data_IF_576223396236
#
_entry.id   IF_576223396236
#
_cell.length_a   1.000
_cell.length_b   1.000
_cell.length_c   1.000
_cell.angle_alpha   90.00
_cell.angle_beta   90.00
_cell.angle_gamma   90.00
#
_symmetry.space_group_name_H-M   'P 1'
#
loop_
_entity.id
_entity.type
_entity.pdbx_description
1 polymer ?
#
# COMPACT_ATOMS: atom_id res chain seq x y z
N UNK A 1 -11.99 -39.17 -5.73
CA UNK A 1 -11.99 -37.57 -5.11
C UNK A 1 -10.89 -38.05 -3.53
N UNK A 2 -10.68 -39.49 -3.51
CA UNK A 2 -10.24 -39.86 -1.96
C UNK A 2 -8.73 -39.48 -2.25
N UNK A 3 -8.23 -40.17 -3.21
CA UNK A 3 -6.87 -39.91 -3.43
C UNK A 3 -6.39 -38.32 -3.75
N UNK A 4 -6.83 -37.38 -3.44
CA UNK A 4 -6.37 -35.78 -3.62
C UNK A 4 -6.45 -35.73 -2.41
N UNK A 5 -7.06 -35.76 -1.33
CA UNK A 5 -7.23 -35.82 -0.12
C UNK A 5 -6.31 -36.19 0.94
N UNK A 6 -5.15 -36.85 0.26
CA UNK A 6 -4.58 -38.13 0.83
C UNK A 6 -3.31 -37.20 0.83
N UNK A 7 -3.20 -36.90 -0.68
CA UNK A 7 -1.72 -36.31 -1.28
C UNK A 7 -1.65 -34.31 -0.31
N UNK A 8 -2.98 -34.13 -0.25
CA UNK A 8 -2.93 -32.55 0.30
C UNK A 8 -2.68 -32.45 1.75
N UNK A 9 -3.47 -33.42 2.04
CA UNK A 9 -2.84 -34.00 3.92
C UNK A 9 -1.43 -33.94 4.21
N UNK A 10 -0.60 -34.61 3.68
CA UNK A 10 0.88 -35.50 3.24
C UNK A 10 1.49 -34.28 2.78
N UNK A 11 1.16 -33.42 1.97
CA UNK A 11 2.02 -31.88 1.55
C UNK A 11 1.57 -30.89 2.60
N UNK A 12 0.94 -31.51 3.95
CA UNK A 12 0.56 -29.81 4.70
C UNK A 12 1.08 -31.02 6.16
N UNK A 13 1.68 -32.19 6.19
CA UNK A 13 2.22 -32.76 7.08
C UNK A 13 3.64 -32.30 7.09
N UNK A 14 4.32 -32.72 5.75
CA UNK A 14 5.43 -32.46 5.63
C UNK A 14 6.03 -30.89 5.38
N UNK A 15 5.43 -29.97 5.43
CA UNK A 15 5.01 -28.30 5.36
C UNK A 15 5.21 -28.25 6.78
N UNK A 16 4.50 -28.38 7.50
CA UNK A 16 4.13 -28.56 8.90
C UNK A 16 5.42 -29.16 9.80
N UNK A 17 5.87 -30.29 9.44
CA UNK A 17 7.37 -31.05 9.98
C UNK A 17 8.67 -30.41 9.52
N UNK A 18 8.41 -29.29 8.44
CA UNK A 18 9.63 -28.74 8.24
C UNK A 18 9.50 -27.76 8.80
N UNK A 19 8.59 -26.94 9.14
CA UNK A 19 8.81 -25.99 9.63
C UNK A 19 8.93 -25.86 11.20
N UNK A 20 8.18 -26.92 11.52
CA UNK A 20 8.53 -27.07 13.31
C UNK A 20 9.90 -27.42 13.40
N UNK A 21 10.56 -28.51 12.56
CA UNK A 21 11.83 -29.04 12.87
C UNK A 21 13.24 -28.19 12.67
N UNK A 22 12.98 -27.78 10.87
CA UNK A 22 13.81 -27.28 10.56
C UNK A 22 14.33 -25.84 10.61
N UNK A 23 12.83 -25.26 10.26
CA UNK A 23 12.98 -23.36 10.23
C UNK A 23 12.35 -22.73 12.02
N UNK A 24 11.76 -23.25 12.24
CA UNK A 24 11.41 -22.65 13.65
C UNK A 24 12.61 -22.52 14.73
N UNK A 25 13.47 -23.85 15.22
CA UNK A 25 14.52 -23.95 15.31
C UNK A 25 15.81 -23.07 15.17
N UNK A 26 15.90 -22.83 13.53
CA UNK A 26 16.64 -21.91 13.26
C UNK A 26 16.33 -20.88 13.21
N UNK A 27 15.10 -20.38 13.61
CA UNK A 27 14.83 -18.79 13.79
C UNK A 27 15.10 -18.19 15.27
N UNK A 28 14.64 -19.68 16.24
CA UNK A 28 14.85 -19.59 17.51
C UNK A 28 16.58 -19.32 17.80
N UNK A 29 17.20 -19.91 17.22
CA UNK A 29 18.83 -19.70 17.53
C UNK A 29 19.06 -18.46 16.61
N UNK A 30 19.02 -18.07 15.82
CA UNK A 30 19.10 -16.68 15.22
C UNK A 30 18.44 -15.85 15.73
N UNK A 31 17.24 -15.62 16.67
CA UNK A 31 16.73 -14.97 17.46
C UNK A 31 17.97 -14.51 18.95
N UNK A 32 17.91 -15.93 19.03
CA UNK A 32 18.76 -16.16 20.38
C UNK A 32 20.26 -15.61 20.77
N UNK A 33 21.12 -15.87 19.43
CA UNK A 33 22.06 -15.14 18.74
C UNK A 33 22.29 -13.30 18.78
N UNK A 34 20.81 -12.73 17.96
CA UNK A 34 20.78 -11.77 17.93
C UNK A 34 20.60 -10.94 19.58
N UNK A 35 20.25 -11.79 20.21
CA UNK A 35 19.95 -11.26 21.70
C UNK A 35 20.87 -10.89 22.53
N UNK A 36 21.79 -12.19 22.57
CA UNK A 36 23.13 -12.64 23.33
C UNK A 36 23.79 -10.94 23.54
N UNK A 37 24.40 -10.27 24.25
CA UNK A 37 25.53 -9.45 24.37
C UNK A 37 26.94 -9.25 23.47
N UNK A 38 26.81 -8.70 22.52
CA UNK A 38 28.25 -9.42 21.48
C UNK A 38 29.53 -8.51 22.84
N UNK A 39 30.28 -9.92 22.31
CA UNK A 39 31.92 -9.62 23.05
C UNK A 39 32.09 -8.65 22.73
N UNK A 40 33.75 -8.09 23.31
CA UNK A 40 34.06 -6.64 22.67
C UNK A 40 34.65 -6.58 21.61
N UNK A 41 35.00 -8.38 21.24
CA UNK A 41 36.19 -8.71 20.36
C UNK A 41 35.75 -8.76 18.46
N UNK A 42 33.96 -8.72 18.28
CA UNK A 42 33.53 -8.24 16.68
C UNK A 42 32.83 -7.27 16.00
N UNK A 43 33.84 -6.18 16.30
CA UNK A 43 33.44 -4.79 15.25
C UNK A 43 33.55 -4.88 14.19
N UNK A 44 33.42 -6.15 13.72
CA UNK A 44 33.58 -6.04 11.88
C UNK A 44 32.88 -6.90 11.23
N UNK A 45 31.28 -6.87 11.72
CA UNK A 45 30.52 -7.72 11.10
C UNK A 45 29.37 -6.87 10.77
N UNK A 46 29.44 -6.65 9.09
CA UNK A 46 28.30 -6.19 7.97
C UNK A 46 26.75 -6.36 8.97
N UNK A 47 26.29 -7.75 9.37
CA UNK A 47 24.84 -7.25 10.04
C UNK A 47 24.11 -6.65 10.91
N UNK A 48 25.28 -5.83 11.31
CA UNK A 48 24.80 -5.12 12.47
C UNK A 48 24.17 -3.80 11.99
N UNK A 49 25.02 -3.24 10.91
CA UNK A 49 24.52 -2.17 10.20
C UNK A 49 23.27 -2.03 9.32
N UNK A 50 23.26 -3.20 9.12
CA UNK A 50 22.11 -3.38 8.13
C UNK A 50 20.90 -3.04 9.00
N UNK A 51 21.19 -3.88 10.07
CA UNK A 51 20.04 -4.05 11.61
C UNK A 51 19.71 -2.68 11.72
N UNK A 52 20.81 -2.00 12.14
CA UNK A 52 20.44 -0.24 12.89
C UNK A 52 20.22 0.57 11.87
N UNK A 53 20.20 0.27 10.58
CA UNK A 53 20.18 0.87 8.87
C UNK A 53 17.84 0.71 9.29
N UNK A 54 17.62 -0.67 9.50
CA UNK A 54 16.32 -1.00 9.31
C UNK A 54 15.58 -0.34 10.58
N UNK A 55 16.33 -0.31 11.36
CA UNK A 55 15.64 0.25 13.02
C UNK A 55 16.15 1.69 13.41
N UNK A 56 16.43 2.09 12.29
CA UNK A 56 16.81 3.75 12.72
C UNK A 56 15.27 4.41 12.50
N UNK A 57 15.52 5.21 13.82
CA UNK A 57 13.95 5.72 14.11
C UNK A 57 13.60 7.18 12.85
N UNK A 58 14.33 7.31 12.05
CA UNK A 58 14.83 8.38 11.41
C UNK A 58 14.53 8.05 9.97
N UNK A 59 14.36 6.97 9.32
CA UNK A 59 14.34 6.43 8.10
C UNK A 59 12.93 6.36 7.50
N UNK A 60 12.56 7.14 6.52
CA UNK A 60 11.49 7.46 5.70
C UNK A 60 11.58 6.29 4.57
N UNK A 61 10.87 5.75 4.19
CA UNK A 61 10.79 4.67 2.98
C UNK A 61 10.12 5.29 1.57
N UNK A 62 10.26 4.79 0.50
CA UNK A 62 10.70 5.58 -0.31
C UNK A 62 9.88 5.08 -1.79
N UNK A 63 8.98 5.21 -2.20
CA UNK A 63 7.79 4.51 -3.46
C UNK A 63 8.12 5.55 -4.52
N UNK A 64 7.06 5.37 -5.47
CA UNK A 64 6.22 6.06 -6.93
C UNK A 64 4.60 5.64 -6.89
N UNK A 65 4.21 6.31 -7.34
CA UNK A 65 2.84 5.82 -7.59
C UNK A 65 2.68 5.61 -9.26
N UNK A 66 1.97 5.22 -10.46
CA UNK A 66 2.22 5.04 -11.39
C UNK A 66 0.88 4.57 -11.99
N UNK A 67 0.39 5.42 -13.22
CA UNK A 67 -0.50 4.56 -14.59
C UNK A 67 -0.34 4.59 -15.64
N UNK A 68 -1.39 4.22 -16.85
CA UNK A 68 -0.53 4.12 -18.31
C UNK A 68 0.31 5.34 -18.88
N UNK A 69 -0.15 6.61 -18.39
CA UNK A 69 0.55 7.49 -18.46
C UNK A 69 2.31 7.63 -18.39
N UNK A 70 2.76 6.50 -17.43
CA UNK A 70 4.27 6.22 -17.05
C UNK A 70 4.74 5.32 -18.70
N UNK A 71 3.71 4.31 -18.95
CA UNK A 71 3.96 3.44 -19.91
C UNK A 71 4.90 2.23 -19.33
N UNK A 72 5.41 1.91 -20.34
CA UNK A 72 6.71 0.86 -19.55
C UNK A 72 7.48 0.95 -18.88
N UNK A 73 7.96 1.71 -18.42
CA UNK A 73 9.08 2.31 -17.65
C UNK A 73 9.45 2.17 -16.29
N UNK A 74 8.37 0.89 -15.35
CA UNK A 74 8.43 0.24 -14.34
C UNK A 74 9.65 -0.68 -15.03
N UNK A 75 10.02 -1.24 -15.94
CA UNK A 75 10.60 -2.17 -16.52
C UNK A 75 12.25 -2.28 -15.81
N UNK A 76 12.28 -0.78 -16.28
CA UNK A 76 13.70 -0.07 -15.89
C UNK A 76 14.02 0.01 -14.56
N UNK A 77 13.28 -0.08 -13.32
CA UNK A 77 13.02 0.21 -12.39
C UNK A 77 14.21 -0.94 -11.70
N UNK A 78 14.93 -0.43 -10.67
CA UNK A 78 15.94 -0.73 -9.76
C UNK A 78 16.18 -0.72 -8.71
N UNK A 79 15.33 -1.47 -7.57
CA UNK A 79 14.83 -1.59 -6.41
C UNK A 79 16.22 -0.62 -5.66
N UNK A 80 17.34 -1.58 -5.94
CA UNK A 80 18.75 -1.28 -5.05
C UNK A 80 19.44 0.17 -5.50
N UNK A 81 19.45 0.19 -6.86
CA UNK A 81 20.09 1.73 -7.29
C UNK A 81 19.38 2.38 -6.93
N UNK A 82 17.84 2.32 -7.21
CA UNK A 82 16.57 3.76 -7.07
C UNK A 82 16.20 3.96 -5.79
N UNK A 83 16.95 3.17 -4.67
CA UNK A 83 16.28 3.28 -3.37
C UNK A 83 14.49 2.92 -2.79
N UNK A 84 13.70 2.31 -4.27
CA UNK A 84 12.55 2.39 -4.23
C UNK A 84 12.13 1.10 -3.57
N UNK A 85 10.96 1.61 -2.53
CA UNK A 85 10.33 0.01 -2.35
C UNK A 85 9.02 -0.02 -2.25
N UNK A 86 8.41 0.78 -2.74
CA UNK A 86 6.95 0.52 -2.64
C UNK A 86 6.37 1.22 -3.93
N UNK A 87 5.80 0.75 -5.04
CA UNK A 87 4.84 1.68 -6.29
C UNK A 87 3.65 0.95 -5.90
N UNK A 88 2.55 2.11 -6.04
CA UNK A 88 1.10 2.11 -5.79
C UNK A 88 0.50 2.43 -7.79
N UNK A 89 0.08 1.40 -8.32
CA UNK A 89 -0.47 1.26 -9.71
C UNK A 89 -2.34 1.35 -9.95
N UNK A 90 -2.18 2.87 -10.71
CA UNK A 90 -3.98 2.57 -11.32
C UNK A 90 -4.16 1.41 -11.38
N UNK A 91 -5.84 1.16 -11.01
CA UNK A 91 -5.68 -0.33 -10.96
C UNK A 91 -7.22 -0.06 -11.99
N UNK A 92 -8.09 0.82 -11.23
CA UNK A 92 -9.41 1.26 -12.34
C UNK A 92 -10.10 2.58 -12.19
N UNK A 93 -10.67 2.57 -12.40
CA UNK A 93 -11.64 4.61 -12.65
C UNK A 93 -13.09 3.96 -13.37
N UNK A 94 -14.52 4.82 -11.85
CA UNK A 94 -15.24 4.53 -11.96
C UNK A 94 -15.99 3.01 -12.17
N UNK A 95 -16.85 2.43 -12.72
CA UNK A 95 -18.04 1.52 -13.08
C UNK A 95 -17.27 0.44 -13.65
N UNK A 96 -16.10 0.81 -15.02
CA UNK A 96 -15.83 -0.19 -16.14
C UNK A 96 -14.40 0.06 -16.64
N UNK A 97 -13.83 1.21 -16.33
CA UNK A 97 -12.42 1.13 -16.41
C UNK A 97 -11.25 0.47 -16.01
N UNK A 98 -10.28 -0.22 -16.62
CA UNK A 98 -9.03 -1.05 -15.87
C UNK A 98 -7.86 -0.75 -16.32
N UNK A 99 -6.94 0.16 -16.04
CA UNK A 99 -5.56 0.86 -16.55
C UNK A 99 -5.03 -0.20 -17.40
N UNK A 100 -4.98 0.26 -18.23
CA UNK A 100 -3.98 -0.96 -19.65
C UNK A 100 -2.86 -1.24 -19.14
N UNK A 101 -2.04 -0.87 -18.01
CA UNK A 101 -0.74 -0.90 -17.89
C UNK A 101 -0.67 -2.20 -16.47
N UNK A 102 -1.83 -1.81 -15.63
CA UNK A 102 -1.92 -2.90 -14.12
C UNK A 102 -1.52 -3.96 -14.20
N UNK A 103 -1.67 -4.60 -14.94
CA UNK A 103 -1.48 -6.12 -15.38
C UNK A 103 -0.16 -6.42 -15.28
N UNK A 104 0.22 -5.77 -16.48
CA UNK A 104 1.81 -6.14 -16.89
C UNK A 104 2.70 -5.02 -15.40
N UNK A 105 2.07 -4.12 -15.35
CA UNK A 105 2.97 -3.57 -13.88
C UNK A 105 2.60 -4.67 -12.62
N UNK A 106 2.17 -5.23 -12.42
CA UNK A 106 2.13 -5.95 -11.15
C UNK A 106 2.56 -7.24 -10.93
N UNK A 107 2.76 -7.70 -12.47
CA UNK A 107 3.48 -8.74 -13.13
C UNK A 107 5.53 -8.56 -12.16
N UNK A 108 5.22 -7.35 -13.44
CA UNK A 108 6.95 -6.48 -13.22
C UNK A 108 7.81 -6.67 -12.21
N UNK A 109 6.60 -5.82 -11.23
CA UNK A 109 6.81 -5.42 -9.39
C UNK A 109 6.77 -6.73 -8.68
N UNK A 110 6.16 -7.77 -9.17
CA UNK A 110 6.16 -9.08 -8.54
C UNK A 110 7.62 -9.71 -8.42
N UNK A 111 8.26 -9.56 -9.91
CA UNK A 111 9.73 -10.43 -10.06
C UNK A 111 10.59 -9.39 -9.91
N UNK A 112 10.83 -7.91 -9.55
CA UNK A 112 11.72 -7.02 -8.81
C UNK A 112 11.37 -7.16 -7.03
N UNK A 113 10.59 -7.90 -6.56
CA UNK A 113 10.02 -7.96 -5.29
C UNK A 113 10.09 -6.68 -4.58
N UNK A 114 9.11 -5.94 -5.10
CA UNK A 114 8.40 -4.40 -5.12
C UNK A 114 7.05 -4.83 -4.25
N UNK A 115 7.19 -4.10 -3.11
CA UNK A 115 5.90 -3.74 -2.53
C UNK A 115 5.02 -3.09 -3.27
N UNK A 116 3.86 -3.55 -3.86
CA UNK A 116 2.42 -3.10 -4.27
C UNK A 116 1.73 -2.86 -3.86
N UNK A 117 1.07 -1.23 -4.59
CA UNK A 117 -0.34 -1.26 -3.74
C UNK A 117 -1.10 -0.67 -5.29
N UNK A 118 -2.65 -0.63 -5.11
CA UNK A 118 -3.20 -0.24 -6.11
C UNK A 118 -4.31 0.28 -5.85
N UNK A 119 -4.80 1.95 -6.82
CA UNK A 119 -5.94 2.56 -6.64
C UNK A 119 -6.70 2.96 -7.54
N UNK A 120 -8.28 2.93 -7.15
CA UNK A 120 -9.49 3.34 -8.00
C UNK A 120 -9.12 5.01 -7.83
N UNK A 121 -9.66 5.44 -9.00
CA UNK A 121 -10.05 6.73 -9.23
C UNK A 121 -11.63 6.88 -8.84
N UNK A 122 -11.93 7.46 -7.83
CA UNK A 122 -13.18 7.28 -7.68
C UNK A 122 -14.01 8.65 -8.52
N UNK A 123 -15.04 8.43 -9.03
CA UNK A 123 -16.08 9.40 -9.63
C UNK A 123 -17.35 9.42 -8.78
N UNK A 124 -17.87 10.50 -8.31
CA UNK A 124 -18.84 10.76 -7.36
C UNK A 124 -19.88 10.67 -8.28
N UNK A 125 -20.31 10.87 -9.80
CA UNK A 125 -21.21 10.50 -10.46
C UNK A 125 -21.92 9.36 -10.49
N UNK A 126 -21.00 7.98 -10.40
CA UNK A 126 -21.27 7.08 -10.54
C UNK A 126 -21.69 5.89 -9.30
N UNK A 127 -22.23 4.89 -8.95
CA UNK A 127 -22.58 3.86 -7.87
C UNK A 127 -21.54 3.51 -6.83
N UNK A 128 -21.65 4.28 -5.76
CA UNK A 128 -20.20 3.86 -5.37
C UNK A 128 -19.86 1.86 -4.78
N UNK A 129 -21.15 1.70 -4.82
CA UNK A 129 -20.78 -0.02 -4.60
C UNK A 129 -20.46 -0.46 -5.99
N UNK A 130 -21.32 -0.22 -6.96
CA UNK A 130 -20.46 -0.61 -8.10
C UNK A 130 -19.16 -0.42 -8.83
N UNK A 131 -18.55 1.21 -8.39
CA UNK A 131 -17.08 1.03 -8.31
C UNK A 131 -16.31 -0.18 -7.77
N UNK A 132 -16.87 -0.02 -6.05
CA UNK A 132 -16.39 -0.91 -4.72
C UNK A 132 -16.27 -1.99 -5.41
N UNK A 133 -17.04 -2.64 -6.33
CA UNK A 133 -17.04 -4.26 -6.64
C UNK A 133 -16.41 -4.17 -8.06
N UNK A 134 -16.26 -3.02 -8.79
CA UNK A 134 -15.30 -2.86 -9.55
C UNK A 134 -13.66 -3.23 -10.17
N UNK A 135 -13.18 -2.36 -8.66
CA UNK A 135 -12.37 -2.01 -7.78
C UNK A 135 -11.42 -3.36 -6.92
N UNK A 136 -12.75 -4.13 -6.33
CA UNK A 136 -12.37 -5.04 -5.55
C UNK A 136 -12.35 -6.03 -6.37
N UNK A 137 -12.92 -6.62 -7.33
CA UNK A 137 -12.52 -7.55 -8.44
C UNK A 137 -11.51 -7.84 -9.17
N UNK A 138 -10.78 -6.58 -9.83
CA UNK A 138 -9.71 -6.51 -10.43
C UNK A 138 -8.37 -6.80 -9.23
N UNK A 139 -8.22 -6.18 -8.21
CA UNK A 139 -7.27 -6.42 -7.42
C UNK A 139 -7.27 -7.98 -6.72
N UNK A 140 -8.25 -8.49 -6.66
CA UNK A 140 -8.42 -9.74 -6.21
C UNK A 140 -7.75 -10.25 -7.16
N UNK A 141 -8.18 -10.80 -8.53
CA UNK A 141 -8.39 -11.42 -9.57
C UNK A 141 -6.90 -11.22 -10.11
N UNK A 142 -5.79 -10.22 -9.39
CA UNK A 142 -4.51 -10.38 -9.62
C UNK A 142 -3.80 -10.76 -8.59
N UNK A 143 -4.62 -11.19 -7.34
CA UNK A 143 -4.17 -11.54 -6.26
C UNK A 143 -3.04 -10.83 -5.03
N UNK A 144 -3.38 -9.51 -5.77
CA UNK A 144 -2.71 -8.34 -5.15
C UNK A 144 -3.06 -8.30 -3.60
N UNK A 145 -3.97 -8.73 -3.27
CA UNK A 145 -4.24 -8.82 -1.63
C UNK A 145 -3.87 -9.98 -0.58
N UNK A 146 -2.94 -9.67 -0.83
CA UNK A 146 -1.64 -10.94 0.41
C UNK A 146 -1.19 -10.04 1.40
N UNK A 147 -0.48 -10.45 2.17
CA UNK A 147 -0.07 -9.49 3.51
C UNK A 147 1.25 -8.80 3.05
N UNK A 148 1.86 -8.77 1.87
CA UNK A 148 3.02 -8.28 1.48
C UNK A 148 2.78 -6.83 0.71
N UNK A 149 1.29 -6.81 0.39
CA UNK A 149 1.06 -5.48 -0.59
C UNK A 149 0.09 -4.26 0.53
N UNK A 150 0.78 -3.22 0.07
CA UNK A 150 0.10 -2.36 0.40
C UNK A 150 -1.90 -2.33 0.16
N UNK A 151 -2.83 -1.55 1.04
CA UNK A 151 -4.33 -1.40 1.10
C UNK A 151 -4.60 -1.31 0.18
N UNK A 152 -5.86 -1.39 -0.14
CA UNK A 152 -6.43 -0.90 -1.45
C UNK A 152 -6.74 0.53 -1.30
N UNK A 153 -6.72 1.67 -2.20
CA UNK A 153 -6.90 2.71 -2.34
C UNK A 153 -7.82 3.14 -2.62
N UNK A 154 -8.64 4.26 -2.23
CA UNK A 154 -9.31 5.50 -2.79
C UNK A 154 -8.80 6.64 -3.22
N UNK A 155 -8.75 6.61 -4.31
CA UNK A 155 -8.14 8.30 -5.18
C UNK A 155 -9.40 8.84 -4.97
N UNK A 156 -9.41 10.22 -3.89
CA UNK A 156 -10.45 11.02 -4.44
C UNK A 156 -9.94 12.92 -4.27
N UNK A 157 -10.32 13.18 -5.22
CA UNK A 157 -9.53 14.46 -5.81
C UNK A 157 -10.85 15.52 -6.40
N UNK A 158 -10.34 17.19 -6.00
CA UNK A 158 -11.64 17.84 -6.57
C UNK A 158 -12.06 17.57 -8.15
N UNK A 159 -11.13 17.24 -9.13
CA UNK A 159 -11.79 16.76 -10.68
C UNK A 159 -12.44 15.31 -10.53
N UNK A 160 -12.39 14.35 -9.29
CA UNK A 160 -13.63 13.16 -8.83
C UNK A 160 -14.80 13.70 -8.43
N UNK A 161 -14.86 14.62 -8.10
CA UNK A 161 -15.97 15.07 -7.12
C UNK A 161 -16.47 16.97 -7.57
N UNK A 162 -16.24 17.18 -9.03
CA UNK A 162 -16.76 18.30 -9.63
C UNK A 162 -18.20 18.34 -10.61
N UNK A 163 -18.22 16.89 -10.44
CA UNK A 163 -19.28 16.12 -11.29
C UNK A 163 -20.77 16.17 -10.71
N UNK A 164 -21.88 15.34 -10.70
CA UNK A 164 -23.25 15.20 -9.74
C UNK A 164 -23.04 14.58 -8.56
N UNK A 165 -22.39 15.22 -7.82
CA UNK A 165 -22.53 13.99 -6.66
C UNK A 165 -23.00 14.49 -5.79
N UNK A 166 -23.91 15.21 -5.98
CA UNK A 166 -25.50 15.63 -4.73
C UNK A 166 -25.17 16.59 -4.03
N UNK A 167 -25.87 16.64 -2.74
CA UNK A 167 -25.29 17.43 -1.96
C UNK A 167 -24.11 16.49 -0.58
N UNK A 168 -23.54 17.92 -0.25
CA UNK A 168 -22.16 17.47 1.15
C UNK A 168 -22.48 15.93 1.54
N UNK A 169 -23.64 15.97 2.01
CA UNK A 169 -24.31 14.39 2.60
C UNK A 169 -24.29 13.25 1.88
N UNK A 170 -25.09 13.79 0.93
CA UNK A 170 -25.30 12.69 -0.08
C UNK A 170 -23.69 11.88 -0.41
N UNK A 171 -23.13 12.77 -0.75
CA UNK A 171 -21.21 12.46 -1.90
C UNK A 171 -20.57 11.62 -0.17
N UNK A 172 -20.64 12.47 1.01
CA UNK A 172 -20.16 11.51 2.13
C UNK A 172 -20.49 10.44 2.30
N UNK A 173 -21.92 10.27 2.57
CA UNK A 173 -22.45 8.86 2.34
C UNK A 173 -22.04 7.93 1.22
N UNK A 174 -21.78 8.28 0.20
CA UNK A 174 -21.79 7.47 -1.08
C UNK A 174 -19.81 6.96 -0.74
N UNK A 175 -19.04 8.22 -0.48
CA UNK A 175 -17.67 7.56 -0.11
C UNK A 175 -17.62 6.61 0.86
N UNK A 176 -18.21 6.40 2.05
CA UNK A 176 -18.52 5.61 2.80
C UNK A 176 -19.37 4.86 2.98
N UNK A 177 -19.68 4.28 1.85
CA UNK A 177 -20.33 2.83 1.23
C UNK A 177 -19.12 2.23 0.46
N UNK A 178 -18.39 2.91 -0.39
CA UNK A 178 -17.51 3.06 -1.90
C UNK A 178 -16.35 1.93 -0.45
N UNK A 179 -15.88 2.59 0.52
CA UNK A 179 -14.84 2.38 1.48
C UNK A 179 -14.83 1.10 2.60
N UNK A 180 -16.82 0.96 2.81
CA UNK A 180 -17.03 0.08 3.49
C UNK A 180 -17.44 -1.42 2.57
N UNK A 181 -17.88 -1.04 1.03
CA UNK A 181 -17.91 -2.39 0.62
C UNK A 181 -16.69 -3.02 -0.18
N UNK A 182 -15.83 -1.87 -0.13
CA UNK A 182 -14.52 -2.45 -0.79
C UNK A 182 -13.43 -3.53 0.61
N UNK A 183 -13.62 -2.76 2.18
CA UNK A 183 -13.09 -3.54 2.85
C UNK A 183 -13.82 -4.82 3.44
N UNK A 184 -15.28 -4.83 2.81
CA UNK A 184 -15.66 -5.89 2.92
C UNK A 184 -15.58 -7.18 2.12
N UNK A 185 -15.40 -6.54 1.13
CA UNK A 185 -14.69 -7.65 -0.41
C UNK A 185 -13.76 -8.43 0.05
N UNK A 186 -12.69 -7.15 0.15
CA UNK A 186 -11.13 -7.67 0.55
C UNK A 186 -10.48 -7.64 1.74
N UNK A 187 -11.49 -7.80 3.01
CA UNK A 187 -10.89 -7.68 3.81
C UNK A 187 -9.99 -7.23 4.63
N UNK A 188 -9.84 -5.56 4.13
CA UNK A 188 -8.44 -4.58 4.38
C UNK A 188 -8.89 -4.01 4.12
N UNK A 189 -8.68 -2.78 5.26
CA UNK A 189 -9.61 -1.36 5.44
C UNK A 189 -8.71 -0.91 4.51
N UNK A 190 -9.22 -0.02 4.11
CA UNK A 190 -8.65 1.03 2.42
C UNK A 190 -8.32 1.90 3.15
N UNK A 191 -7.20 2.46 2.40
CA UNK A 191 -6.62 4.01 2.04
C UNK A 191 -7.33 4.95 1.53
N UNK A 192 -6.86 6.11 1.83
CA UNK A 192 -7.57 7.31 1.38
C UNK A 192 -6.46 7.78 0.53
N UNK A 193 -6.46 8.49 -0.65
CA UNK A 193 -5.95 9.34 -1.35
C UNK A 193 -6.70 10.35 -1.44
N UNK A 194 -5.94 11.56 -1.27
CA UNK A 194 -6.29 13.12 -1.37
C UNK A 194 -5.47 14.63 -1.09
N UNK A 195 -6.26 15.65 -1.56
CA UNK A 195 -5.58 16.89 -1.25
C UNK A 195 -6.37 17.47 -0.01
N UNK A 196 -5.28 18.53 0.36
CA UNK A 196 -6.13 19.33 1.50
C UNK A 196 -7.52 20.05 0.96
N UNK A 197 -7.60 20.29 -0.02
CA UNK A 197 -8.55 20.96 -0.10
C UNK A 197 -10.17 20.39 -0.12
N UNK A 198 -9.70 19.02 -0.78
CA UNK A 198 -10.80 18.04 -1.29
C UNK A 198 -11.30 17.45 0.04
N UNK A 199 -10.24 17.02 0.88
CA UNK A 199 -9.74 16.38 2.32
C UNK A 199 -10.78 17.12 3.32
N UNK A 200 -10.65 19.00 3.27
CA UNK A 200 -11.58 19.26 4.37
C UNK A 200 -12.52 19.86 4.05
N UNK A 201 -13.26 19.59 2.35
CA UNK A 201 -14.53 19.89 2.09
C UNK A 201 -15.45 18.78 1.92
N UNK A 202 -14.59 17.39 1.40
CA UNK A 202 -15.85 16.12 1.76
C UNK A 202 -15.44 15.19 2.71
N UNK A 203 -14.40 15.20 3.45
CA UNK A 203 -13.91 14.24 4.42
C UNK A 203 -13.54 14.83 5.83
N UNK A 204 -14.45 15.75 6.13
CA UNK A 204 -14.26 16.31 7.38
C UNK A 204 -14.92 15.76 8.61
N UNK A 205 -15.10 14.30 8.35
CA UNK A 205 -16.32 13.88 9.67
C UNK A 205 -14.56 12.92 10.25
N UNK A 206 -15.29 12.83 11.16
CA UNK A 206 -14.14 11.07 12.36
C UNK A 206 -14.45 9.89 11.47
N UNK A 207 -15.52 9.83 10.77
CA UNK A 207 -15.83 8.38 10.29
C UNK A 207 -14.82 8.39 9.11
N UNK A 208 -14.17 9.68 8.66
CA UNK A 208 -12.93 9.16 7.62
C UNK A 208 -11.65 8.92 8.25
N UNK A 209 -11.69 9.04 9.42
CA UNK A 209 -10.00 9.71 10.21
C UNK A 209 -9.66 7.52 10.33
N UNK A 210 -10.93 7.01 10.57
CA UNK A 210 -9.95 5.47 10.61
C UNK A 210 -9.71 4.96 9.45
N UNK A 211 -9.53 6.04 8.22
CA UNK A 211 -9.20 5.12 7.32
C UNK A 211 -7.61 5.61 7.18
N UNK A 212 -6.33 4.83 6.96
CA UNK A 212 -5.27 5.78 6.50
C UNK A 212 -5.45 6.48 5.35
N UNK A 213 -4.36 7.51 5.62
CA UNK A 213 -4.03 8.73 4.79
C UNK A 213 -2.79 8.68 3.77
N UNK A 214 -3.00 8.78 2.84
CA UNK A 214 -2.22 9.07 1.49
C UNK A 214 -2.36 10.75 0.99
N UNK A 215 -1.42 11.27 1.59
CA UNK A 215 -1.47 13.03 1.15
C UNK A 215 -0.78 13.57 -0.09
N UNK A 216 -1.08 14.24 -0.80
CA UNK A 216 -1.11 14.92 -2.06
C UNK A 216 -0.71 16.48 -1.35
N UNK A 217 0.81 16.69 -1.21
CA UNK A 217 1.29 17.62 -1.13
C UNK A 217 2.61 18.12 -1.68
N UNK A 218 2.70 18.64 -2.57
CA UNK A 218 3.85 19.42 -3.64
C UNK A 218 4.48 20.17 -3.17
N UNK A 219 5.44 20.12 -1.93
CA UNK A 219 6.02 20.77 -0.81
C UNK A 219 7.06 20.28 -0.48
N UNK A 220 8.42 21.08 -0.07
CA UNK A 220 9.78 20.27 0.16
C UNK A 220 9.64 19.82 1.74
N UNK A 221 8.74 20.38 2.58
CA UNK A 221 8.62 19.96 3.76
C UNK A 221 6.92 19.44 4.51
N UNK A 222 6.54 18.52 4.58
CA UNK A 222 4.50 18.20 4.94
C UNK A 222 4.96 18.74 6.54
N UNK A 223 3.95 20.25 6.29
CA UNK A 223 3.48 20.35 7.77
C UNK A 223 2.13 20.33 7.76
N UNK A 224 1.50 20.23 8.86
CA UNK A 224 0.59 20.28 9.43
C UNK A 224 -0.90 20.74 8.58
N UNK A 225 -0.25 22.06 8.03
CA UNK A 225 -1.17 22.94 7.35
C UNK A 225 -1.63 22.39 6.29
N UNK A 226 -1.09 21.34 5.39
CA UNK A 226 -1.28 20.70 4.94
C UNK A 226 -2.06 19.17 4.90
N UNK A 227 -2.39 18.98 6.22
CA UNK A 227 -2.71 17.98 6.40
C UNK A 227 -4.18 18.11 6.93
N UNK A 228 -5.75 17.41 5.95
CA UNK A 228 -6.54 17.54 6.25
C UNK A 228 -7.29 17.37 7.46
N UNK A 229 -8.40 18.06 8.20
CA UNK A 229 -8.75 18.31 9.26
C UNK A 229 -8.99 16.92 9.81
N UNK A 230 -9.62 16.46 9.64
CA UNK A 230 -9.99 14.97 10.03
C UNK A 230 -9.52 13.85 10.91
N UNK A 231 -7.37 14.07 10.18
CA UNK A 231 -6.88 13.08 10.61
C UNK A 231 -5.85 13.52 11.82
N UNK A 232 -5.92 15.01 11.73
CA UNK A 232 -5.13 14.85 13.31
C UNK A 232 -3.49 15.08 13.22
N UNK A 233 -3.04 15.58 11.91
CA UNK A 233 -1.93 15.66 11.79
C UNK A 233 -1.53 14.04 11.43
N UNK A 234 -2.27 13.24 11.19
CA UNK A 234 -1.74 11.53 10.87
C UNK A 234 -2.18 11.51 9.67
N UNK A 235 -0.51 10.70 8.82
CA UNK A 235 -0.66 10.49 7.71
C UNK A 235 -0.02 9.41 7.45
N UNK A 236 -0.21 8.34 6.75
CA UNK A 236 0.41 6.54 6.34
C UNK A 236 1.51 7.50 5.28
N UNK A 237 1.16 7.67 3.92
CA UNK A 237 2.09 8.15 2.90
C UNK A 237 1.99 9.61 2.48
N UNK A 238 2.60 10.32 1.93
CA UNK A 238 3.11 11.45 1.55
C UNK A 238 3.20 11.93 -0.09
N UNK A 239 2.44 12.33 -1.08
CA UNK A 239 2.95 12.31 -2.22
C UNK A 239 3.56 13.51 -2.07
N UNK A 240 4.93 13.81 -2.36
CA UNK A 240 5.39 14.60 -2.80
C UNK A 240 5.62 15.61 -3.44
N UNK A 241 5.77 14.73 -4.73
CA UNK A 241 5.70 15.19 -6.35
C UNK A 241 5.64 14.82 -7.39
N UNK A 242 4.78 15.26 -8.01
CA UNK A 242 4.12 14.76 -9.76
C UNK A 242 5.33 15.24 -10.58
N UNK A 243 6.38 15.10 -10.20
CA UNK A 243 7.46 15.83 -10.90
C UNK A 243 9.26 15.39 -11.19
N UNK A 244 9.07 14.11 -9.81
CA UNK A 244 9.92 13.40 -9.99
C UNK A 244 10.31 12.53 -11.28
N UNK A 245 12.13 13.25 -11.78
CA UNK A 245 12.65 12.76 -13.22
C UNK A 245 13.29 11.82 -12.81
N UNK A 246 12.51 10.64 -13.32
CA UNK A 246 13.33 9.53 -13.48
C UNK A 246 13.40 9.03 -15.19
N UNK A 247 14.42 8.56 -15.26
CA UNK A 247 15.19 8.31 -16.64
C UNK A 247 14.35 8.99 -17.97
N UNK A 248 14.15 10.32 -17.75
CA UNK A 248 13.54 11.53 -18.77
C UNK A 248 11.85 11.39 -18.61
N UNK A 249 11.30 10.68 -18.04
CA UNK A 249 10.30 10.74 -17.68
C UNK A 249 9.95 11.35 -15.90
N UNK A 250 8.40 12.00 -15.89
CA UNK A 250 8.13 12.54 -14.60
C UNK A 250 7.09 11.26 -13.38
N UNK A 251 7.15 11.10 -12.44
CA UNK A 251 6.58 10.00 -12.15
C UNK A 251 6.13 11.03 -10.68
N UNK A 252 5.39 10.39 -9.98
CA UNK A 252 4.74 11.14 -8.62
C UNK A 252 6.06 10.02 -7.49
N UNK A 253 6.79 10.78 -6.45
CA UNK A 253 7.17 10.43 -5.93
C UNK A 253 6.53 10.41 -4.53
N UNK A 254 6.41 9.36 -3.60
CA UNK A 254 6.09 9.13 -2.56
C UNK A 254 7.31 8.66 -1.34
N UNK A 255 6.86 9.08 -0.11
CA UNK A 255 7.20 9.19 1.33
C UNK A 255 6.59 8.05 1.84
N UNK A 256 6.94 6.87 2.47
CA UNK A 256 6.08 6.53 3.79
C UNK A 256 6.28 6.60 5.11
N UNK A 257 5.64 7.34 6.20
CA UNK A 257 5.92 7.83 7.18
C UNK A 257 6.52 6.84 8.06
N UNK A 258 8.10 5.87 8.36
CA UNK A 258 8.40 5.12 9.14
C UNK A 258 9.12 4.64 7.94
N UNK A 259 9.84 3.74 8.70
CA UNK A 259 10.85 2.70 7.76
C UNK A 259 10.53 1.00 7.72
N UNK A 260 11.00 0.39 6.63
CA UNK A 260 10.59 -0.80 6.26
C UNK A 260 9.68 -1.48 7.27
N UNK A 261 10.20 -1.63 8.16
CA UNK A 261 9.60 -2.41 8.99
C UNK A 261 8.23 -1.66 9.67
N UNK A 262 8.34 -0.74 9.84
CA UNK A 262 6.75 -0.07 10.04
C UNK A 262 5.87 -0.16 8.96
N UNK A 263 6.38 -0.24 7.68
CA UNK A 263 5.42 -0.15 6.41
C UNK A 263 5.17 -1.29 6.39
N UNK A 264 5.69 -2.60 6.58
CA UNK A 264 5.56 -3.90 6.89
C UNK A 264 4.34 -4.42 8.69
N UNK A 265 5.05 -3.54 9.03
CA UNK A 265 3.54 -3.44 10.26
C UNK A 265 2.06 -2.62 10.13
N UNK A 266 2.60 -1.64 9.24
CA UNK A 266 1.17 -1.04 8.62
C UNK A 266 0.22 -1.69 7.94
N UNK A 267 0.97 -2.61 6.70
CA UNK A 267 0.67 -3.56 5.63
C UNK A 267 -0.20 -4.59 6.68
N UNK A 268 0.51 -5.22 7.96
CA UNK A 268 -0.63 -6.06 8.58
C UNK A 268 -1.56 -5.30 9.17
N UNK A 269 -1.55 -4.09 9.76
CA UNK A 269 -2.49 -4.05 10.51
C UNK A 269 -3.88 -3.15 9.35
N UNK A 270 -3.79 -3.03 8.44
CA UNK A 270 -4.91 -3.22 7.68
C UNK A 270 -5.79 -4.11 7.21
N UNK A 271 -5.44 -5.82 7.51
CA UNK A 271 -5.92 -6.74 7.49
C UNK A 271 -6.92 -6.68 8.36
N UNK A 272 -8.36 -7.07 8.33
CA UNK A 272 -9.26 -7.11 9.21
C UNK A 272 -9.84 -8.36 9.88
N UNK A 273 -9.90 -8.31 11.01
CA UNK A 273 -9.66 -9.82 11.73
C UNK A 273 -11.48 -10.23 11.78
N UNK A 274 -11.35 -11.58 11.28
CA UNK A 274 -12.28 -12.37 11.39
C UNK A 274 -12.85 -12.32 12.72
#
# INVERSE_FOLDING_TARGET
MLKNITLALAIWFLVDWAYNEKIKPFLKTELNTAIAEPSKDSLNNKPLSLVKNLLSKDSVTYGLDISHYQGDLITALNKKKDSLYFVICKATEGTSYIDPTYEANCNILKEKHVVRGAYHFYLCEYDPIAQAQHFAKVVMDNQFLNISHLPPVMDIENSSMDTNCGDLKTAQNNILLFLKEVEKITGRIPMIYTNKSTGDKYLNTSDFAKYPLWIAAYTKDLTTSYIPSAWDNKWMIWQRSDSYSYQETNFDYDIFNGNRLELRKFIRSTIVKK
#
